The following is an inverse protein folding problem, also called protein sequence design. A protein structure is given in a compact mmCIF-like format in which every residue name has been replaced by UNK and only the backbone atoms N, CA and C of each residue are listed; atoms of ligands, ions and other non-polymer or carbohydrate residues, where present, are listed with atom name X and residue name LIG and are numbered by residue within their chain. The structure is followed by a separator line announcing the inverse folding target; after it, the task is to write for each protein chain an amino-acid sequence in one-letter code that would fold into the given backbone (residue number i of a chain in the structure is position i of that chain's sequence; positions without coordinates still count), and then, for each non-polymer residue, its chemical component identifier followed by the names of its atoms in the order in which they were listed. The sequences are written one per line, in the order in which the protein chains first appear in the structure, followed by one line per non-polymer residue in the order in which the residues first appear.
data_IF_941540259165
#
_entry.id   IF_941540259165
#
_cell.length_a   1.000
_cell.length_b   1.000
_cell.length_c   1.000
_cell.angle_alpha   90.00
_cell.angle_beta   90.00
_cell.angle_gamma   90.00
#
_symmetry.space_group_name_H-M   'P 1'
#
loop_
_entity.id
_entity.type
_entity.pdbx_description
1 polymer ?
#
# COMPACT_ATOMS: atom_id res chain seq x y z
N UNK A 1 5.94 8.58 16.80
CA UNK A 1 6.15 7.34 15.77
C UNK A 1 5.15 7.84 14.50
N UNK A 2 4.18 8.57 14.42
CA UNK A 2 3.70 8.69 13.19
C UNK A 2 4.68 9.41 12.53
N UNK A 3 5.66 11.01 12.82
CA UNK A 3 6.38 10.89 11.51
C UNK A 3 7.25 10.19 10.74
N UNK A 4 7.93 9.31 11.30
CA UNK A 4 8.63 8.28 10.65
C UNK A 4 7.67 6.93 9.90
N UNK A 5 6.52 6.73 10.34
CA UNK A 5 5.97 6.49 9.31
C UNK A 5 5.81 7.08 8.00
N UNK A 6 5.37 8.40 8.15
CA UNK A 6 5.04 9.86 6.89
C UNK A 6 6.41 9.42 6.10
N UNK A 7 7.15 9.55 6.77
CA UNK A 7 8.43 9.27 5.99
C UNK A 7 8.57 7.99 5.32
N UNK A 8 8.73 7.01 5.95
CA UNK A 8 8.56 5.63 4.94
C UNK A 8 7.33 5.41 3.87
N UNK A 9 6.43 6.13 4.36
CA UNK A 9 5.64 6.15 2.98
C UNK A 9 5.83 6.93 1.92
N UNK A 10 6.70 8.35 1.77
CA UNK A 10 7.11 9.16 1.30
C UNK A 10 8.16 8.11 0.38
N UNK A 11 8.52 7.35 1.20
CA UNK A 11 9.84 6.89 0.71
C UNK A 11 9.54 5.61 -0.61
N UNK A 12 8.10 4.93 0.37
CA UNK A 12 7.99 4.05 -0.76
C UNK A 12 7.55 4.63 -1.97
N UNK A 13 6.67 5.50 -1.99
CA UNK A 13 6.09 6.70 -3.37
C UNK A 13 7.33 7.07 -4.33
N UNK A 14 8.44 7.28 -3.87
CA UNK A 14 9.95 7.49 -4.67
C UNK A 14 10.39 6.32 -4.69
N UNK A 15 10.33 5.39 -4.11
CA UNK A 15 11.01 4.02 -4.76
C UNK A 15 10.40 2.97 -5.75
N UNK A 16 8.31 3.25 -5.58
CA UNK A 16 8.05 3.40 -7.29
C UNK A 16 8.48 4.21 -8.34
N UNK A 17 8.04 5.22 -7.88
CA UNK A 17 8.22 6.65 -9.43
C UNK A 17 9.95 6.18 -9.99
N UNK A 18 10.55 5.64 -9.23
CA UNK A 18 11.86 5.69 -9.20
C UNK A 18 11.95 4.52 -10.58
N UNK A 19 10.64 3.47 -10.28
CA UNK A 19 11.10 2.42 -12.02
C UNK A 19 10.05 2.88 -12.84
N UNK A 20 9.19 3.99 -12.49
CA UNK A 20 8.58 4.42 -13.71
C UNK A 20 9.28 4.34 -15.18
N UNK A 21 10.88 4.94 -15.11
CA UNK A 21 11.73 5.01 -16.40
C UNK A 21 12.09 3.68 -16.57
N UNK A 22 11.99 2.33 -16.41
CA UNK A 22 11.51 0.88 -16.96
C UNK A 22 10.08 0.83 -17.75
N UNK A 23 9.38 1.82 -17.03
CA UNK A 23 8.19 1.55 -17.71
C UNK A 23 7.74 2.10 -18.54
N UNK A 24 8.63 3.36 -19.36
CA UNK A 24 8.34 4.43 -19.84
C UNK A 24 8.92 3.44 -21.10
N UNK A 25 9.85 2.94 -20.79
CA UNK A 25 11.11 2.19 -22.00
C UNK A 25 10.32 1.34 -22.75
N UNK A 26 9.62 0.78 -22.53
CA UNK A 26 9.17 -0.74 -23.11
C UNK A 26 7.55 -0.62 -23.90
N UNK A 27 7.52 -0.83 -24.88
CA UNK A 27 6.25 -1.15 -25.70
C UNK A 27 5.33 -2.41 -25.56
N UNK A 28 4.35 -1.86 -25.14
CA UNK A 28 3.74 -3.27 -25.03
C UNK A 28 2.40 -3.55 -23.87
N UNK A 29 2.02 -4.69 -23.64
CA UNK A 29 1.21 -4.84 -22.30
C UNK A 29 2.14 -4.64 -20.66
N UNK A 30 3.35 -5.27 -21.29
CA UNK A 30 4.46 -5.27 -19.74
C UNK A 30 4.52 -3.90 -19.29
N UNK A 31 5.47 -2.93 -20.24
CA UNK A 31 5.07 -1.66 -19.84
C UNK A 31 3.99 -0.44 -19.74
N UNK A 32 2.38 -0.76 -20.15
CA UNK A 32 1.68 -0.08 -19.79
C UNK A 32 0.94 -1.16 -18.24
N UNK A 33 1.48 -2.21 -17.94
CA UNK A 33 0.54 -2.72 -16.53
C UNK A 33 1.70 -2.37 -15.70
N UNK A 34 2.82 -2.36 -15.88
CA UNK A 34 4.19 -1.14 -14.78
C UNK A 34 3.44 -0.11 -14.46
N UNK A 35 3.68 0.83 -15.78
CA UNK A 35 3.42 2.31 -15.44
C UNK A 35 1.28 2.39 -14.76
N UNK A 36 0.67 1.64 -15.02
CA UNK A 36 -0.77 1.58 -14.26
C UNK A 36 -0.75 1.51 -12.69
N UNK A 37 0.48 0.30 -12.53
CA UNK A 37 0.49 -0.51 -10.91
C UNK A 37 1.45 0.76 -10.48
N UNK A 38 2.53 1.54 -11.02
CA UNK A 38 3.39 2.84 -10.19
C UNK A 38 2.23 3.84 -9.61
N UNK A 39 1.30 4.28 -10.68
CA UNK A 39 0.28 4.80 -10.87
C UNK A 39 -0.86 4.57 -9.45
N UNK A 40 -0.86 3.46 -9.38
CA UNK A 40 -2.02 2.76 -8.88
C UNK A 40 -1.40 2.73 -7.35
N UNK A 41 -0.32 2.66 -7.09
CA UNK A 41 0.71 2.40 -5.62
C UNK A 41 0.85 3.74 -5.13
N UNK A 42 1.25 4.96 -6.17
CA UNK A 42 1.29 6.03 -5.50
C UNK A 42 -0.10 6.71 -4.81
N UNK A 43 -1.24 6.36 -5.61
CA UNK A 43 -2.40 6.67 -4.90
C UNK A 43 -2.85 6.01 -3.44
N UNK A 44 -2.33 5.09 -3.50
CA UNK A 44 -2.55 4.05 -2.22
C UNK A 44 -1.68 4.32 -1.35
N UNK A 45 -0.37 4.83 -1.58
CA UNK A 45 0.25 5.14 -0.08
C UNK A 45 0.00 6.57 -0.07
N UNK A 46 -0.33 7.63 -1.06
CA UNK A 46 -1.17 8.61 -0.45
C UNK A 46 -2.42 8.30 0.33
N UNK A 47 -3.19 7.56 0.14
CA UNK A 47 -4.51 6.87 0.94
C UNK A 47 -4.04 6.70 2.41
N UNK A 48 -2.99 5.82 2.38
CA UNK A 48 -2.32 5.92 3.82
C UNK A 48 -2.13 6.93 4.61
N UNK A 49 -1.38 7.90 3.96
CA UNK A 49 -0.72 8.85 4.28
C UNK A 49 -2.22 9.65 4.52
N UNK A 50 -3.22 9.55 4.38
CA UNK A 50 -4.45 10.39 5.16
C UNK A 50 -4.92 10.18 5.81
N UNK A 51 -4.92 8.08 6.22
CA UNK A 51 -5.33 7.82 7.26
C UNK A 51 -4.61 7.88 8.55
N UNK A 52 -3.29 7.98 8.31
CA UNK A 52 -2.67 8.24 9.37
C UNK A 52 -3.09 10.01 9.61
N UNK A 53 -3.08 10.82 9.01
CA UNK A 53 -3.61 12.34 9.44
C UNK A 53 -4.73 12.18 10.03
N UNK A 54 -5.75 11.29 9.29
CA UNK A 54 -7.46 10.70 10.31
C UNK A 54 -6.89 10.71 11.10
N UNK A 55 -6.08 9.58 12.25
CA UNK A 55 -5.63 8.98 13.12
C UNK A 55 -5.70 10.10 14.02
N UNK A 56 -4.11 10.81 13.54
CA UNK A 56 -3.39 11.78 14.60
C UNK A 56 -5.04 12.67 14.78
N UNK A 57 -6.03 13.54 13.90
CA UNK A 57 -6.85 13.71 14.19
C UNK A 57 -8.02 13.59 15.14
N UNK A 58 -8.27 12.72 15.03
CA UNK A 58 -8.80 11.54 15.77
C UNK A 58 -8.49 11.70 17.12
N UNK A 59 -7.33 11.07 17.63
CA UNK A 59 -6.67 11.19 18.93
C UNK A 59 -6.71 12.50 19.59
N UNK A 60 -6.29 13.72 18.55
CA UNK A 60 -6.48 15.06 18.52
C UNK A 60 -7.30 15.05 19.52
N UNK A 61 -8.68 14.86 18.82
CA UNK A 61 -9.98 15.46 19.11
C UNK A 61 -10.23 14.58 20.50
N UNK A 62 -10.42 13.68 20.77
CA UNK A 62 -10.31 12.51 21.96
C UNK A 62 -9.23 13.42 22.88
N UNK A 63 -8.06 13.98 22.90
CA UNK A 63 -7.55 14.44 24.01
C UNK A 63 -7.98 16.08 24.50
N UNK A 64 -8.83 16.73 23.77
CA UNK A 64 -9.57 18.01 23.43
C UNK A 64 -10.89 17.31 24.10
N UNK A 65 -11.41 16.41 24.18
CA UNK A 65 -12.62 16.25 24.69
C UNK A 65 -11.95 15.72 26.69
N UNK A 66 -11.05 14.50 26.08
CA UNK A 66 -10.64 14.38 28.08
C UNK A 66 -9.78 15.60 28.71
N UNK A 67 -10.12 17.11 27.99
CA UNK A 67 -9.41 18.34 28.91
C UNK A 67 -10.58 19.38 28.93
N UNK A 68 -11.91 18.78 28.68
CA UNK A 68 -13.03 19.68 28.28
C UNK A 68 -13.54 19.03 29.92
N UNK A 69 -14.37 20.08 30.65
CA UNK A 69 -15.51 19.45 31.79
C UNK A 69 -16.13 18.33 31.70
N UNK A 70 -16.01 17.28 32.39
CA UNK A 70 -16.93 15.89 32.14
C UNK A 70 -17.94 16.20 32.05
N UNK A 71 -18.76 15.82 31.15
CA UNK A 71 -20.11 15.23 30.79
C UNK A 71 -20.96 17.12 30.43
N UNK A 72 -19.91 17.94 29.82
CA UNK A 72 -20.19 19.30 29.23
C UNK A 72 -20.41 18.52 27.70
N UNK A 73 -21.59 19.28 27.06
CA UNK A 73 -21.91 19.57 25.57
C UNK A 73 -20.57 19.78 24.98
N UNK A 74 -19.27 20.03 25.49
CA UNK A 74 -18.22 20.38 24.53
C UNK A 74 -17.29 19.30 24.37
N UNK A 75 -17.44 18.29 25.73
CA UNK A 75 -16.43 17.05 25.59
C UNK A 75 -17.19 16.08 24.45
N UNK A 76 -18.76 15.94 25.15
CA UNK A 76 -19.95 14.68 23.94
C UNK A 76 -19.78 15.60 22.54
N UNK A 77 -19.57 16.94 22.36
CA UNK A 77 -19.51 16.95 20.27
C UNK A 77 -17.78 16.47 19.98
N UNK A 78 -16.55 16.45 20.78
CA UNK A 78 -15.72 16.37 20.25
C UNK A 78 -15.46 14.46 20.40
N UNK A 79 -16.26 13.91 21.18
CA UNK A 79 -16.23 12.60 20.83
C UNK A 79 -17.17 11.76 19.69
N UNK A 80 -18.05 12.59 19.57
CA UNK A 80 -18.97 12.26 18.51
C UNK A 80 -17.99 12.72 16.92
N UNK A 81 -17.53 14.03 16.92
CA UNK A 81 -16.60 13.75 16.03
C UNK A 81 -15.39 12.93 15.47
N UNK A 82 -14.78 12.38 16.96
CA UNK A 82 -13.52 11.66 16.87
C UNK A 82 -13.94 10.32 16.50
N UNK A 83 -15.42 10.13 16.47
CA UNK A 83 -16.02 8.59 16.69
C UNK A 83 -16.12 8.45 15.00
N UNK A 84 -17.04 9.90 14.32
CA UNK A 84 -16.90 9.88 13.14
C UNK A 84 -16.22 10.05 12.06
N UNK A 85 -14.75 10.87 12.72
CA UNK A 85 -13.46 10.92 11.74
C UNK A 85 -12.71 8.93 11.90
N UNK A 86 -12.75 8.31 13.08
CA UNK A 86 -12.40 6.84 13.04
C UNK A 86 -13.09 5.90 11.77
N UNK A 87 -14.80 6.28 11.64
CA UNK A 87 -15.76 5.70 10.83
C UNK A 87 -15.28 5.95 9.22
N UNK A 88 -15.15 7.57 9.56
CA UNK A 88 -14.54 7.54 8.07
C UNK A 88 -12.84 7.12 7.74
N UNK A 89 -12.18 6.84 8.50
CA UNK A 89 -10.81 6.50 8.58
C UNK A 89 -11.07 4.84 8.01
N UNK A 90 -11.95 4.37 8.53
CA UNK A 90 -11.88 2.72 8.27
C UNK A 90 -12.47 2.39 7.28
N UNK A 91 -13.18 3.24 6.39
CA UNK A 91 -14.00 3.56 4.87
C UNK A 91 -12.54 3.85 3.73
N UNK A 92 -11.64 4.81 4.48
CA UNK A 92 -10.40 5.74 3.59
C UNK A 92 -9.53 4.07 3.73
N UNK A 93 -9.39 3.34 5.01
CA UNK A 93 -8.30 2.25 4.93
C UNK A 93 -8.95 0.81 3.74
N UNK A 94 -10.14 0.82 3.78
CA UNK A 94 -10.85 -0.86 2.83
C UNK A 94 -10.01 0.48 1.74
N UNK A 95 -10.41 1.10 1.15
CA UNK A 95 -10.02 1.88 -0.23
C UNK A 95 -8.50 1.39 -0.53
N UNK A 96 -7.71 1.66 0.32
CA UNK A 96 -6.38 1.13 0.69
C UNK A 96 -6.38 -0.03 0.29
N UNK A 97 -6.96 -1.20 1.05
CA UNK A 97 -7.09 -2.39 1.27
C UNK A 97 -7.05 -3.10 -0.26
N UNK A 98 -8.04 -2.33 -0.98
CA UNK A 98 -8.74 -2.95 -2.61
C UNK A 98 -6.94 -2.42 -3.56
N UNK A 99 -6.61 -1.08 -3.44
CA UNK A 99 -5.97 -0.67 -4.12
C UNK A 99 -4.36 -1.72 -4.00
N UNK A 100 -3.99 -1.58 -3.02
CA UNK A 100 -2.85 -2.54 -2.47
C UNK A 100 -2.85 -3.81 -3.05
N UNK A 101 -3.86 -4.39 -3.63
CA UNK A 101 -4.18 -5.95 -4.09
C UNK A 101 -3.67 -5.55 -6.06
N UNK A 102 -4.51 -4.11 -6.30
CA UNK A 102 -4.46 -4.32 -7.37
C UNK A 102 -3.09 -3.88 -7.78
N UNK A 103 -2.47 -2.70 -7.34
CA UNK A 103 -1.10 -2.22 -7.47
C UNK A 103 -0.27 -3.13 -7.88
N UNK A 104 0.11 -4.05 -6.61
CA UNK A 104 0.69 -5.13 -6.29
C UNK A 104 0.99 -6.28 -7.25
N UNK A 105 -0.50 -6.36 -8.19
CA UNK A 105 -0.74 -7.69 -9.29
C UNK A 105 0.21 -6.43 -10.45
N UNK A 106 -0.57 -5.58 -10.66
CA UNK A 106 -0.22 -4.72 -12.11
C UNK A 106 1.65 -4.74 -11.78
N UNK A 107 2.22 -3.96 -10.74
CA UNK A 107 3.60 -4.03 -10.51
C UNK A 107 4.26 -5.16 -10.91
N UNK A 108 3.65 -6.09 -10.32
CA UNK A 108 4.39 -7.38 -10.09
C UNK A 108 4.17 -8.29 -11.40
N UNK A 109 3.62 -8.08 -12.03
CA UNK A 109 3.18 -8.58 -13.64
C UNK A 109 3.85 -7.80 -14.43
N UNK A 110 3.74 -6.52 -14.36
CA UNK A 110 4.79 -5.54 -15.17
C UNK A 110 5.92 -5.40 -15.19
N UNK A 111 7.11 -5.81 -14.05
CA UNK A 111 8.07 -6.17 -13.71
C UNK A 111 8.44 -7.74 -14.53
N UNK A 112 7.94 -8.53 -14.37
CA UNK A 112 7.95 -10.00 -14.32
C UNK A 112 8.14 -10.32 -16.07
N UNK A 113 7.19 -9.17 -16.90
CA UNK A 113 7.50 -9.22 -18.28
C UNK A 113 8.77 -9.15 -18.51
N UNK A 114 9.40 -8.12 -17.62
CA UNK A 114 10.93 -7.11 -18.30
C UNK A 114 11.89 -8.41 -18.16
N UNK A 115 11.67 -9.10 -16.85
CA UNK A 115 13.07 -9.89 -16.86
C UNK A 115 13.30 -10.80 -17.56
N UNK A 116 14.11 -11.51 -18.34
CA UNK A 116 14.60 -12.38 -17.99
C UNK A 116 14.48 -13.95 -17.89
N UNK A 117 14.02 -15.07 -18.26
CA UNK A 117 13.29 -16.46 -17.92
C UNK A 117 14.34 -16.85 -16.81
N UNK A 118 14.16 -17.07 -15.58
CA UNK A 118 14.80 -17.73 -14.24
C UNK A 118 15.67 -16.62 -13.58
N UNK A 119 16.04 -15.83 -13.62
CA UNK A 119 16.02 -15.16 -12.25
C UNK A 119 15.30 -14.67 -11.30
N UNK A 120 15.93 -14.83 -9.75
CA UNK A 120 15.63 -14.39 -8.65
C UNK A 120 14.59 -13.04 -8.49
N UNK A 121 15.18 -12.21 -9.36
CA UNK A 121 14.01 -10.48 -9.44
C UNK A 121 12.55 -10.99 -10.44
N UNK A 122 12.68 -12.15 -11.31
CA UNK A 122 11.51 -12.56 -11.85
C UNK A 122 10.62 -13.37 -10.73
N UNK A 123 11.08 -14.03 -9.97
CA UNK A 123 10.43 -14.88 -8.98
C UNK A 123 10.05 -13.84 -7.94
N UNK A 124 10.65 -12.79 -7.71
CA UNK A 124 10.36 -11.78 -6.54
C UNK A 124 9.27 -10.73 -7.07
N UNK A 125 9.30 -10.22 -8.27
CA UNK A 125 8.22 -10.23 -9.27
C UNK A 125 7.14 -10.65 -9.36
N UNK A 126 7.02 -12.29 -9.40
CA UNK A 126 5.67 -13.23 -9.42
C UNK A 126 5.26 -13.34 -7.71
N UNK A 127 6.39 -13.22 -7.00
CA UNK A 127 5.39 -13.37 -5.22
C UNK A 127 4.80 -12.01 -5.49
N UNK A 128 5.45 -10.97 -6.04
CA UNK A 128 4.36 -9.45 -5.03
C UNK A 128 3.29 -9.69 -6.09
N UNK A 129 3.00 -10.33 -7.10
CA UNK A 129 1.85 -10.03 -7.70
C UNK A 129 1.00 -11.54 -7.10
N UNK A 130 1.48 -12.18 -7.07
CA UNK A 130 0.96 -13.37 -5.44
C UNK A 130 0.68 -12.73 -4.15
N UNK A 131 0.98 -11.74 -3.79
CA UNK A 131 0.87 -11.10 -2.64
C UNK A 131 -0.29 -10.53 -2.88
N UNK A 132 -0.92 -9.77 -4.16
CA UNK A 132 -1.77 -8.73 -4.32
C UNK A 132 -2.86 -10.01 -4.65
N UNK A 133 -2.72 -10.95 -5.24
CA UNK A 133 -3.93 -12.02 -5.25
C UNK A 133 -4.25 -12.78 -3.65
N UNK A 134 -3.64 -12.55 -2.72
CA UNK A 134 -3.51 -13.22 -1.61
C UNK A 134 -4.84 -12.10 -0.80
N UNK A 135 -3.90 -10.98 -0.85
CA UNK A 135 -4.95 -9.66 -0.32
C UNK A 135 -6.13 -9.57 -1.01
N UNK A 136 -6.55 -9.81 -2.25
CA UNK A 136 -7.69 -9.56 -3.07
C UNK A 136 -8.46 -10.93 -2.73
N UNK A 137 -8.03 -12.10 -2.74
CA UNK A 137 -8.78 -13.55 -2.15
C UNK A 137 -9.52 -13.14 -0.18
N UNK A 138 -8.44 -12.72 0.79
CA UNK A 138 -8.62 -12.10 1.54
C UNK A 138 -9.71 -11.40 1.77
N UNK A 139 -9.71 -10.29 1.23
CA UNK A 139 -10.45 -8.87 0.90
C UNK A 139 -12.26 -9.31 0.61
N UNK A 140 -11.66 -10.60 -0.23
CA UNK A 140 -13.67 -10.93 -0.94
C UNK A 140 -14.00 -11.86 -0.09
N UNK A 141 -13.11 -12.58 0.58
CA UNK A 141 -13.58 -13.62 1.77
C UNK A 141 -14.11 -12.43 3.37
N UNK A 142 -13.25 -12.15 3.44
CA UNK A 142 -13.88 -11.12 4.43
C UNK A 142 -15.79 -9.68 4.21
N UNK A 143 -15.53 -9.75 2.82
CA UNK A 143 -17.10 -9.48 2.16
C UNK A 143 -17.78 -10.19 2.34
N UNK A 144 -17.73 -11.53 2.41
CA UNK A 144 -18.67 -12.51 1.95
C UNK A 144 -18.87 -13.94 2.99
N UNK A 145 -17.88 -13.94 4.28
CA UNK A 145 -18.06 -13.96 5.48
C UNK A 145 -17.61 -13.58 6.58
N UNK A 146 -19.02 -12.58 7.45
CA UNK A 146 -18.86 -11.72 8.29
C UNK A 146 -18.14 -12.64 9.82
N UNK A 147 -17.99 -14.08 10.02
CA UNK A 147 -17.73 -14.86 10.80
C UNK A 147 -15.70 -14.77 11.31
N UNK A 148 -15.63 -13.83 9.29
CA UNK A 148 -13.97 -13.64 9.53
C UNK A 148 -14.05 -12.49 10.64
N UNK A 149 -12.94 -12.80 11.82
CA UNK A 149 -12.78 -11.84 12.86
C UNK A 149 -11.60 -10.31 12.09
N UNK A 150 -12.10 -9.19 11.80
CA UNK A 150 -11.15 -8.12 11.04
C UNK A 150 -9.71 -8.57 11.40
N UNK A 151 -9.28 -8.83 12.70
CA UNK A 151 -8.09 -9.13 13.17
C UNK A 151 -7.16 -9.83 11.96
N UNK A 152 -8.01 -11.07 11.64
CA UNK A 152 -7.30 -12.12 11.04
C UNK A 152 -7.00 -11.79 9.56
N UNK A 153 -7.86 -10.64 9.03
CA UNK A 153 -8.10 -9.87 7.93
C UNK A 153 -6.83 -9.32 7.74
N UNK A 154 -6.27 -8.37 8.73
CA UNK A 154 -5.82 -7.71 8.37
C UNK A 154 -3.99 -7.86 8.71
N UNK A 155 -4.01 -9.09 9.72
CA UNK A 155 -2.95 -9.97 9.68
C UNK A 155 -2.65 -10.58 8.00
N UNK A 156 -3.14 -11.57 7.57
CA UNK A 156 -3.38 -12.19 6.38
C UNK A 156 -2.77 -10.27 4.99
N UNK A 157 -3.28 -9.32 4.94
CA UNK A 157 -2.73 -8.59 4.26
C UNK A 157 -1.92 -7.71 5.06
N UNK A 158 -1.45 -7.94 6.06
CA UNK A 158 -0.52 -7.03 6.70
C UNK A 158 1.26 -8.08 6.11
N UNK A 159 0.68 -9.26 6.10
CA UNK A 159 1.91 -10.15 5.71
C UNK A 159 2.02 -10.22 3.76
N UNK A 160 1.00 -10.07 3.47
CA UNK A 160 1.14 -10.06 2.15
C UNK A 160 1.86 -8.24 1.48
N UNK A 161 1.41 -7.75 2.30
CA UNK A 161 2.23 -6.04 2.36
C UNK A 161 3.56 -6.53 2.46
N UNK A 162 4.30 -6.93 3.77
CA UNK A 162 5.27 -7.48 3.94
C UNK A 162 6.22 -7.98 3.27
N UNK A 163 5.55 -9.26 2.19
CA UNK A 163 6.01 -9.90 1.42
C UNK A 163 6.25 -8.98 -0.20
N UNK A 164 5.60 -8.22 -0.38
CA UNK A 164 5.77 -7.46 -1.18
C UNK A 164 6.50 -6.24 -1.13
N UNK A 165 6.98 -5.59 -0.34
CA UNK A 165 8.07 -5.13 0.42
C UNK A 165 8.90 -5.51 0.06
N UNK A 166 9.60 -6.51 0.77
CA UNK A 166 10.90 -7.15 0.31
C UNK A 166 10.69 -7.68 -0.59
N UNK A 167 9.59 -8.03 -1.85
CA UNK A 167 10.33 -8.13 -3.07
C UNK A 167 10.75 -7.08 -4.12
N UNK A 168 9.61 -5.91 -3.64
CA UNK A 168 10.88 -4.53 -3.89
C UNK A 168 11.97 -4.55 -3.64
N UNK A 169 12.73 -4.64 -2.08
CA UNK A 169 13.67 -4.51 -1.87
C UNK A 169 14.71 -5.38 -2.57
N UNK A 170 14.57 -6.38 -3.12
CA UNK A 170 15.29 -7.47 -3.70
C UNK A 170 15.19 -6.68 -5.70
N UNK A 171 14.15 -6.62 -6.11
CA UNK A 171 14.58 -5.74 -7.06
C UNK A 171 15.00 -4.41 -7.26
N UNK A 172 14.61 -3.54 -5.87
CA UNK A 172 16.58 -2.46 -6.12
C UNK A 172 17.05 -2.77 -5.60
N UNK A 173 17.45 -3.63 -5.36
CA UNK A 173 19.28 -4.43 -5.20
C UNK A 173 19.57 -4.56 -6.49
N UNK A 174 18.80 -5.32 -7.56
CA UNK A 174 19.03 -5.43 -8.75
C UNK A 174 19.38 -4.20 -9.62
N UNK A 175 18.48 -3.12 -9.65
CA UNK A 175 18.63 -2.00 -10.00
C UNK A 175 19.96 -1.13 -9.81
N UNK A 176 20.21 -1.13 -8.40
CA UNK A 176 21.14 -0.80 -7.81
C UNK A 176 22.56 -1.62 -8.30
N UNK A 177 22.43 -2.82 -8.26
CA UNK A 177 23.45 -3.67 -8.55
C UNK A 177 24.14 -3.27 -10.93
N UNK A 178 23.33 -2.32 -11.42
CA UNK A 178 23.29 -2.34 -12.85
C UNK A 178 22.93 -3.27 -13.43
N UNK A 179 22.13 -4.44 -13.29
CA UNK A 179 21.66 -5.72 -14.02
C UNK A 179 21.37 -4.93 -15.40
N UNK A 180 21.95 -5.67 -16.18
CA UNK A 180 21.25 -5.53 -17.54
C UNK A 180 19.98 -5.91 -17.95
N UNK A 181 19.35 -6.06 -17.02
CA UNK A 181 17.67 -6.38 -17.40
C UNK A 181 17.08 -5.01 -16.29
N UNK A 182 17.45 -4.03 -15.76
CA UNK A 182 17.64 -2.51 -15.78
C UNK A 182 17.58 -1.96 -16.14
N UNK A 183 19.01 -1.99 -16.97
CA UNK A 183 19.85 -1.22 -17.61
C UNK A 183 19.32 -0.82 -18.91
N UNK A 184 20.41 0.38 -19.22
CA UNK A 184 19.51 1.36 -20.48
C UNK A 184 19.90 -0.01 -22.15
N UNK A 185 18.88 -0.27 -22.67
CA UNK A 185 19.63 -0.77 -23.93
C UNK A 185 19.70 0.04 -24.71
N UNK A 186 21.50 0.43 -25.02
CA UNK A 186 21.90 1.29 -26.06
C UNK A 186 21.18 0.81 -27.89
#
# INVERSE_FOLDING_TARGET
MNFITLIALLLMIFAFLSIYPLASRQAGAGGRLLQFGIITSVIEWSILIIVVGMRHFEIHLMQRSNLADSGSQSAADFEAAALGVHHGMTAVLMAFVVMFTLASILVGLGLAKQLASADLYKGAAYVMAASGLVGLVNFLLGMNDPGLGLESLFTINGIALFAAGACLLIVGLGMYKGRIEFAERE
#
